data_IF_905548631769
#
_entry.id   IF_905548631769
#
_cell.length_a   1.000
_cell.length_b   1.000
_cell.length_c   1.000
_cell.angle_alpha   90.00
_cell.angle_beta   90.00
_cell.angle_gamma   90.00
#
_symmetry.space_group_name_H-M   'P 1'
#
loop_
_entity.id
_entity.type
_entity.pdbx_description
1 polymer ?
#
# COMPACT_ATOMS: atom_id res chain seq x y z
N UNK A 1 16.42 -6.45 15.03
CA UNK A 1 15.21 -5.46 14.08
C UNK A 1 15.51 -4.07 14.42
N UNK A 2 15.84 -3.60 13.40
CA UNK A 2 15.78 -1.76 13.13
C UNK A 2 14.72 -1.39 13.82
N UNK A 3 14.78 0.07 14.18
CA UNK A 3 13.79 0.69 14.94
C UNK A 3 12.64 1.09 13.73
N UNK A 4 13.03 1.24 12.53
CA UNK A 4 11.94 1.24 11.57
C UNK A 4 11.07 -0.01 11.54
N UNK A 5 11.81 -1.11 11.08
CA UNK A 5 10.59 -2.38 11.50
C UNK A 5 9.61 -2.27 12.20
N UNK A 6 9.55 -2.01 13.50
CA UNK A 6 8.73 -1.97 14.29
C UNK A 6 8.36 -0.76 14.42
N UNK A 7 8.38 0.19 14.58
CA UNK A 7 7.65 1.58 14.08
C UNK A 7 6.65 1.65 13.14
N UNK A 8 7.26 1.22 11.89
CA UNK A 8 6.48 1.72 10.61
C UNK A 8 5.35 1.08 10.55
N UNK A 9 4.95 -0.29 10.98
CA UNK A 9 3.68 -0.55 10.44
C UNK A 9 2.49 0.05 11.21
N UNK A 10 3.22 0.36 12.80
CA UNK A 10 1.97 0.55 13.78
C UNK A 10 1.47 2.07 13.07
N UNK A 11 2.64 2.86 12.32
CA UNK A 11 2.39 4.58 12.02
C UNK A 11 1.55 4.73 11.14
N UNK A 12 1.73 3.61 10.01
CA UNK A 12 0.94 3.33 8.73
C UNK A 12 -0.06 2.88 8.85
N UNK A 13 -0.63 2.35 9.85
CA UNK A 13 -2.19 2.01 10.40
C UNK A 13 -3.58 3.01 10.73
N UNK A 14 -2.06 4.33 10.97
CA UNK A 14 -3.41 5.38 11.81
C UNK A 14 -3.92 6.25 10.59
N UNK A 15 -4.93 6.52 10.74
CA UNK A 15 -6.00 7.02 10.02
C UNK A 15 -4.92 8.68 10.33
N UNK A 16 -4.41 8.91 11.31
CA UNK A 16 -3.96 10.58 11.91
C UNK A 16 -2.92 10.64 10.81
N UNK A 17 -2.39 10.03 10.89
CA UNK A 17 -0.78 9.97 10.56
C UNK A 17 -0.91 10.03 8.54
N UNK A 18 -1.69 8.91 8.15
CA UNK A 18 -2.07 8.57 6.45
C UNK A 18 -3.52 9.13 6.16
N UNK A 19 -4.25 9.40 6.58
CA UNK A 19 -5.66 9.51 5.87
C UNK A 19 -6.37 8.48 5.77
N UNK A 20 -5.59 7.07 5.43
CA UNK A 20 -5.83 5.49 5.18
C UNK A 20 -7.01 5.21 6.07
N UNK A 21 -7.94 5.32 6.02
CA UNK A 21 -9.32 4.58 6.60
C UNK A 21 -8.98 2.63 6.34
N UNK A 22 -8.54 2.05 7.33
CA UNK A 22 -9.06 0.96 6.95
C UNK A 22 -10.46 0.37 6.50
N UNK A 23 -11.18 0.80 7.01
CA UNK A 23 -12.51 0.70 6.41
C UNK A 23 -13.33 1.04 5.57
N UNK A 24 -12.48 2.08 4.73
CA UNK A 24 -12.71 2.37 3.08
C UNK A 24 -11.65 2.02 2.35
N UNK A 25 -10.47 1.69 3.07
CA UNK A 25 -8.92 1.04 1.87
C UNK A 25 -9.28 -0.41 1.60
N UNK A 26 -9.57 -1.17 2.58
CA UNK A 26 -9.79 -2.61 2.02
C UNK A 26 -10.83 -3.33 0.97
N UNK A 27 -12.02 -2.29 1.09
CA UNK A 27 -13.06 -2.53 0.45
C UNK A 27 -12.35 -1.94 -0.74
N UNK A 28 -11.68 -0.55 -1.24
CA UNK A 28 -11.74 -0.07 -2.38
C UNK A 28 -10.77 -0.88 -3.06
N UNK A 29 -9.40 -1.48 -1.77
CA UNK A 29 -8.84 -2.27 -2.81
C UNK A 29 -9.52 -4.11 -4.01
N UNK A 30 -10.19 -3.86 -2.85
CA UNK A 30 -11.30 -6.09 -3.20
C UNK A 30 -12.38 -5.09 -4.60
N UNK A 31 -12.83 -3.44 -4.74
CA UNK A 31 -13.29 -3.59 -5.79
C UNK A 31 -12.24 -3.06 -7.27
N UNK A 32 -11.33 -2.67 -6.90
CA UNK A 32 -10.13 -2.05 -8.03
C UNK A 32 -9.27 -3.23 -8.45
N UNK A 33 -9.43 -4.01 -7.80
CA UNK A 33 -8.88 -6.22 -8.41
C UNK A 33 -9.88 -6.26 -9.18
N UNK A 34 -11.15 -6.37 -9.83
CA UNK A 34 -11.28 -6.31 -10.93
C UNK A 34 -11.44 -5.61 -12.19
N UNK A 35 -10.20 -4.70 -11.95
CA UNK A 35 -9.82 -3.85 -13.45
C UNK A 35 -10.53 -2.58 -13.60
N UNK A 36 -11.62 -2.75 -13.01
CA UNK A 36 -12.53 -1.12 -13.47
C UNK A 36 -12.50 -0.53 -12.50
N UNK A 37 -12.92 1.22 -12.97
CA UNK A 37 -12.85 2.09 -12.10
C UNK A 37 -13.98 2.23 -11.14
N UNK A 38 -13.93 2.52 -9.72
CA UNK A 38 -14.83 2.09 -8.78
C UNK A 38 -15.77 3.71 -8.68
N UNK A 39 -17.15 3.53 -8.79
CA UNK A 39 -17.94 4.70 -8.76
C UNK A 39 -17.78 4.85 -6.68
N UNK A 40 -18.11 6.26 -5.99
CA UNK A 40 -18.26 6.07 -4.51
C UNK A 40 -19.43 5.48 -4.53
N UNK A 41 -20.41 5.45 -4.84
CA UNK A 41 -21.53 4.52 -4.68
C UNK A 41 -21.08 3.22 -4.28
N UNK A 42 -20.72 2.55 -5.48
CA UNK A 42 -20.27 1.19 -5.09
C UNK A 42 -19.06 1.04 -4.32
N UNK A 43 -18.26 1.98 -3.59
CA UNK A 43 -17.56 2.02 -2.13
C UNK A 43 -18.10 1.94 -1.12
N UNK A 44 -19.41 3.04 -0.98
CA UNK A 44 -19.88 2.85 -0.02
C UNK A 44 -20.93 1.85 0.43
N UNK A 45 -21.50 1.31 -0.66
CA UNK A 45 -22.10 -0.28 -0.59
C UNK A 45 -21.16 -1.15 -0.18
N UNK A 46 -19.94 -1.22 -0.71
CA UNK A 46 -18.94 -2.16 -0.01
C UNK A 46 -18.25 -1.97 1.08
N UNK A 47 -18.21 -0.76 1.57
CA UNK A 47 -17.98 -0.62 2.79
C UNK A 47 -19.09 -0.30 3.88
N UNK A 48 -19.79 -0.57 3.71
CA UNK A 48 -21.49 -0.41 4.67
C UNK A 48 -21.64 1.20 5.36
N UNK A 49 -20.85 1.93 4.88
CA UNK A 49 -21.04 3.44 5.08
C UNK A 49 -21.87 4.19 4.40
N UNK A 50 -21.95 5.40 4.87
CA UNK A 50 -23.01 6.59 4.50
C UNK A 50 -22.24 7.18 3.27
N UNK A 51 -22.59 7.28 1.88
CA UNK A 51 -22.27 8.24 0.89
C UNK A 51 -21.18 9.28 1.08
N UNK A 52 -21.78 9.75 2.27
CA UNK A 52 -21.33 11.45 2.90
C UNK A 52 -20.06 10.78 3.89
N UNK A 53 -19.93 9.92 4.60
CA UNK A 53 -18.66 9.50 5.21
C UNK A 53 -17.86 9.08 4.18
N UNK A 54 -17.82 8.25 3.08
CA UNK A 54 -16.72 7.78 2.51
C UNK A 54 -16.86 8.86 1.67
N UNK A 55 -16.96 10.20 0.89
CA UNK A 55 -16.56 11.38 0.40
C UNK A 55 -15.97 12.20 1.67
N UNK A 56 -16.10 12.26 2.62
CA UNK A 56 -15.29 12.79 3.65
C UNK A 56 -13.68 12.16 3.67
N UNK A 57 -13.82 10.65 3.84
CA UNK A 57 -12.63 9.50 3.99
C UNK A 57 -11.59 9.70 3.03
N UNK A 58 -12.49 9.94 1.75
CA UNK A 58 -11.54 9.69 0.70
C UNK A 58 -10.92 11.43 -0.02
N UNK A 59 -11.37 11.97 0.28
CA UNK A 59 -11.35 13.85 0.90
C UNK A 59 -9.99 13.98 1.46
N UNK A 60 -10.13 13.21 2.88
CA UNK A 60 -8.59 13.61 3.57
C UNK A 60 -7.48 12.57 3.40
N UNK A 61 -7.62 11.82 1.82
CA UNK A 61 -6.50 11.00 1.15
C UNK A 61 -6.39 12.17 -0.38
N UNK A 62 -5.43 12.94 0.12
CA UNK A 62 -5.88 14.03 -1.42
C UNK A 62 -5.34 13.34 -2.46
N UNK A 63 -4.22 12.42 -2.47
CA UNK A 63 -3.13 11.37 -3.35
C UNK A 63 -4.18 10.07 -4.12
N UNK A 64 -5.64 10.45 -3.88
CA UNK A 64 -6.55 9.08 -4.60
C UNK A 64 -6.69 9.72 -5.66
N UNK A 65 -6.50 8.76 -6.89
CA UNK A 65 -6.54 9.12 -8.07
C UNK A 65 -8.04 9.22 -8.95
N UNK A 66 -8.43 9.88 -9.28
CA UNK A 66 -9.68 10.10 -10.24
C UNK A 66 -9.50 9.57 -11.94
N UNK A 67 -10.58 9.36 -12.33
CA UNK A 67 -10.66 9.66 -13.94
C UNK A 67 -11.71 10.33 -14.08
N UNK A 68 -12.09 11.10 -15.53
CA UNK A 68 -12.41 12.32 -15.43
C UNK A 68 -13.96 12.45 -15.45
N UNK A 69 -14.98 11.19 -15.10
CA UNK A 69 -15.71 11.02 -14.54
C UNK A 69 -16.20 10.74 -13.09
N UNK A 70 -15.10 11.38 -12.03
CA UNK A 70 -14.91 11.32 -10.76
C UNK A 70 -15.06 10.10 -10.20
N UNK A 71 -14.91 8.46 -10.99
CA UNK A 71 -14.53 7.44 -10.15
C UNK A 71 -13.02 7.11 -10.13
N UNK A 72 -13.32 6.88 -8.89
CA UNK A 72 -11.81 5.88 -8.23
C UNK A 72 -10.65 5.04 -8.60
N UNK A 73 -9.65 5.45 -9.69
CA UNK A 73 -8.57 4.74 -10.24
C UNK A 73 -7.85 4.59 -9.35
N UNK A 74 -7.33 4.71 -8.50
CA UNK A 74 -6.33 4.32 -7.66
C UNK A 74 -6.05 4.94 -5.83
N UNK A 75 -5.49 4.42 -4.93
CA UNK A 75 -5.51 4.53 -3.61
C UNK A 75 -4.24 3.28 -3.29
N UNK A 76 -3.28 3.45 -3.73
CA UNK A 76 -2.02 2.30 -3.29
C UNK A 76 -2.33 1.56 -4.92
N UNK A 77 -3.56 0.74 -5.18
CA UNK A 77 -3.82 0.02 -5.93
C UNK A 77 -4.22 0.67 -7.09
N UNK A 78 -3.83 0.74 -8.34
CA UNK A 78 -4.19 1.89 -9.57
C UNK A 78 -4.71 1.29 -10.95
N UNK A 79 -5.71 1.33 -11.47
CA UNK A 79 -5.29 1.49 -12.89
C UNK A 79 -4.23 2.08 -14.01
N UNK A 80 -3.64 2.97 -13.55
CA UNK A 80 -2.60 4.19 -13.73
C UNK A 80 -1.45 3.49 -14.09
N UNK A 81 -0.53 3.25 -15.18
CA UNK A 81 1.24 2.70 -15.09
C UNK A 81 1.58 3.46 -14.21
N UNK A 82 2.67 2.25 -13.28
CA UNK A 82 3.60 3.19 -12.66
C UNK A 82 4.67 2.13 -12.45
N UNK A 83 5.79 2.01 -12.50
CA UNK A 83 7.25 1.17 -12.27
C UNK A 83 7.20 -0.41 -11.96
N UNK A 84 5.46 0.22 -10.92
CA UNK A 84 5.24 -1.70 -9.97
C UNK A 84 3.86 -2.41 -10.67
N UNK A 85 4.28 -3.37 -11.36
CA UNK A 85 3.65 -4.04 -12.16
C UNK A 85 2.70 -4.75 -11.71
N UNK A 86 1.59 -5.16 -11.31
CA UNK A 86 1.07 -6.10 -10.59
C UNK A 86 -0.72 -6.82 -10.91
N UNK A 87 -0.25 -8.44 -11.02
CA UNK A 87 -0.66 -9.12 -11.83
C UNK A 87 -1.32 -9.87 -10.44
N UNK A 88 -2.82 -9.47 -10.36
CA UNK A 88 -3.57 -10.38 -9.88
C UNK A 88 -4.81 -11.09 -9.65
N UNK A 89 -5.86 -11.95 -9.75
CA UNK A 89 -7.07 -12.26 -10.34
C UNK A 89 -7.10 -12.22 -11.76
N UNK A 90 -6.26 -12.31 -12.51
CA UNK A 90 -6.12 -12.26 -14.07
C UNK A 90 -6.04 -10.91 -14.79
N UNK A 91 -6.26 -10.46 -13.88
CA UNK A 91 -6.24 -8.39 -14.24
C UNK A 91 -4.50 -8.02 -14.06
N UNK A 92 -4.15 -6.90 -15.07
CA UNK A 92 -2.65 -6.06 -15.07
C UNK A 92 -3.17 -4.53 -14.37
N UNK A 93 -2.64 -4.45 -13.31
CA UNK A 93 -2.75 -3.67 -12.19
C UNK A 93 -1.29 -2.89 -11.89
N UNK A 94 -1.25 -1.72 -11.25
CA UNK A 94 0.11 -0.80 -10.68
C UNK A 94 -0.21 -1.09 -9.17
N UNK A 95 0.51 -0.82 -8.57
CA UNK A 95 0.95 -0.50 -7.06
C UNK A 95 1.35 1.04 -7.39
N UNK A 96 1.56 1.98 -6.09
CA UNK A 96 2.16 3.11 -6.04
C UNK A 96 3.74 2.81 -5.33
N UNK A 97 3.72 2.10 -4.59
CA UNK A 97 5.28 1.39 -4.07
C UNK A 97 5.69 0.15 -4.24
N UNK A 98 6.71 0.02 -3.64
CA UNK A 98 7.38 -1.90 -3.76
C UNK A 98 6.39 -2.19 -2.52
N UNK A 99 6.56 -1.49 -1.62
CA UNK A 99 5.82 -2.45 0.03
C UNK A 99 4.33 -2.65 -0.64
N UNK A 100 3.45 -1.86 -1.21
CA UNK A 100 2.14 -2.01 -1.44
C UNK A 100 2.08 -3.03 -2.38
N UNK A 101 3.23 -3.80 -3.46
CA UNK A 101 2.68 -5.03 -4.04
C UNK A 101 3.28 -6.48 -3.15
N UNK A 102 3.91 -6.23 -1.55
CA UNK A 102 3.93 -7.19 -0.51
C UNK A 102 2.89 -7.42 0.35
N UNK A 103 1.87 -5.83 0.06
CA UNK A 103 0.59 -6.34 1.20
C UNK A 103 -0.71 -6.30 0.73
N UNK A 104 -0.88 -6.06 -0.13
CA UNK A 104 -2.15 -6.26 -1.17
C UNK A 104 -2.74 -7.21 -1.21
N UNK A 105 -1.79 -8.31 -1.62
CA UNK A 105 -1.50 -9.76 -1.76
C UNK A 105 -2.94 -10.60 -0.78
N UNK A 106 -2.36 -10.17 0.29
CA UNK A 106 -3.06 -10.49 2.05
C UNK A 106 -3.96 -9.72 2.09
N UNK A 107 -4.53 -8.36 2.03
CA UNK A 107 -5.56 -7.61 2.15
C UNK A 107 -6.71 -7.88 0.85
N UNK A 108 -6.52 -8.53 -0.15
CA UNK A 108 -7.43 -9.02 -1.10
C UNK A 108 -7.60 -10.57 -1.33
N UNK A 109 -6.78 -11.04 -0.60
CA UNK A 109 -6.89 -12.73 -0.55
C UNK A 109 -6.69 -13.06 -1.52
N UNK A 110 -5.35 -12.83 -2.15
CA UNK A 110 -5.41 -13.64 -4.06
C UNK A 110 -3.67 -13.30 -3.77
N UNK A 111 -3.19 -14.30 -4.69
CA UNK A 111 -1.85 -14.17 -5.20
C UNK A 111 -1.50 -13.32 -6.38
N UNK A 112 -0.47 -12.54 -6.21
CA UNK A 112 0.02 -11.55 -6.87
C UNK A 112 1.29 -12.40 -7.66
N UNK A 113 1.61 -11.76 -9.15
CA UNK A 113 2.83 -11.21 -9.55
C UNK A 113 3.13 -10.12 -10.01
N UNK A 114 4.34 -9.52 -9.52
CA UNK A 114 4.95 -8.22 -9.46
C UNK A 114 6.28 -8.22 -10.61
N UNK A 115 6.57 -7.07 -11.67
CA UNK A 115 7.03 -6.83 -11.94
C UNK A 115 7.20 -5.42 -11.96
N UNK A 116 8.68 -5.14 -11.84
CA UNK A 116 9.70 -3.95 -11.18
C UNK A 116 10.62 -3.38 -12.31
N UNK A 117 11.02 -2.32 -11.82
CA UNK A 117 12.64 -2.03 -12.09
C UNK A 117 13.41 -1.29 -11.03
N UNK A 118 14.52 -1.46 -10.84
CA UNK A 118 15.58 -0.53 -10.21
C UNK A 118 15.64 0.47 -10.84
N UNK A 119 15.19 2.07 -9.98
CA UNK A 119 15.41 3.10 -10.67
C UNK A 119 16.40 3.82 -10.69
N UNK A 120 17.91 2.99 -10.67
CA UNK A 120 19.32 2.83 -10.35
C UNK A 120 19.90 2.51 -11.92
N UNK A 121 20.05 0.97 -12.10
CA UNK A 121 20.07 0.15 -12.97
C UNK A 121 19.25 0.36 -14.11
N UNK A 122 17.94 0.32 -13.85
CA UNK A 122 16.58 -0.29 -14.73
C UNK A 122 16.73 -1.65 -15.05
N UNK A 123 16.87 -2.67 -14.12
CA UNK A 123 17.04 -3.77 -14.29
C UNK A 123 15.56 -4.34 -13.72
N UNK A 124 15.36 -5.35 -14.16
CA UNK A 124 13.67 -6.18 -13.53
C UNK A 124 14.09 -6.77 -12.32
N UNK A 125 13.27 -6.50 -11.71
CA UNK A 125 12.46 -7.14 -10.56
C UNK A 125 11.08 -8.04 -10.37
N UNK A 126 11.09 -9.31 -10.27
CA UNK A 126 10.05 -9.73 -10.30
C UNK A 126 9.54 -10.52 -8.49
N UNK A 127 8.86 -10.68 -8.22
CA UNK A 127 8.10 -11.02 -6.94
C UNK A 127 7.10 -11.87 -7.06
N UNK A 128 6.67 -13.02 -7.01
CA UNK A 128 5.69 -13.80 -6.41
C UNK A 128 5.49 -13.57 -5.03
N UNK A 129 3.68 -13.12 -4.69
CA UNK A 129 3.43 -12.88 -3.86
C UNK A 129 2.15 -14.13 -3.09
N UNK A 130 2.54 -14.60 -2.43
CA UNK A 130 1.47 -15.53 -1.71
C UNK A 130 0.44 -14.67 -0.47
N UNK A 131 -0.95 -14.38 -0.49
CA UNK A 131 -1.22 -14.15 0.65
C UNK A 131 -1.10 -14.66 2.24
N UNK A 132 -0.67 -16.40 2.09
CA UNK A 132 -0.29 -16.91 3.24
C UNK A 132 0.91 -17.10 3.41
N UNK A 133 1.35 -17.57 2.04
CA UNK A 133 2.61 -18.51 2.78
C UNK A 133 4.49 -16.97 1.84
N UNK A 134 3.93 -15.45 1.76
CA UNK A 134 4.21 -14.50 1.43
C UNK A 134 5.12 -14.55 -0.17
N UNK A 135 6.19 -13.47 0.24
CA UNK A 135 6.89 -13.65 -0.98
C UNK A 135 7.43 -15.28 -1.61
N UNK A 136 7.22 -15.98 -2.23
CA UNK A 136 6.93 -17.63 -2.54
C UNK A 136 8.49 -17.49 -3.98
N UNK A 137 8.37 -16.40 -4.62
CA UNK A 137 10.03 -16.16 -5.60
C UNK A 137 10.27 -14.92 -5.18
N UNK A 138 11.82 -14.59 -5.44
CA UNK A 138 12.02 -13.05 -5.93
C UNK A 138 13.07 -13.21 -6.89
N UNK A 139 13.80 -12.69 -7.84
CA UNK A 139 14.35 -12.37 -8.44
C UNK A 139 14.92 -11.03 -9.05
N UNK A 140 15.94 -10.74 -9.18
CA UNK A 140 16.75 -11.65 -8.61
C UNK A 140 16.95 -12.10 -7.28
N UNK A 141 17.73 -12.99 -6.61
CA UNK A 141 17.20 -13.17 -5.46
C UNK A 141 18.33 -11.97 -4.05
N UNK A 142 18.40 -11.66 -4.85
CA UNK A 142 19.36 -10.22 -3.72
C UNK A 142 18.51 -9.08 -3.83
N UNK A 143 17.39 -9.03 -4.60
CA UNK A 143 16.75 -7.78 -4.78
C UNK A 143 16.25 -7.54 -3.33
N UNK A 144 16.63 -6.04 -3.04
CA UNK A 144 16.26 -5.16 -1.85
C UNK A 144 14.75 -4.42 -1.99
N UNK A 145 14.61 -3.81 -0.89
CA UNK A 145 13.15 -2.75 -0.96
C UNK A 145 13.71 -1.59 -0.25
N UNK A 146 13.73 0.13 -0.76
CA UNK A 146 14.26 1.07 0.34
C UNK A 146 12.82 1.14 0.96
N UNK A 147 13.23 1.49 2.33
CA UNK A 147 11.88 2.29 3.46
C UNK A 147 12.21 3.38 4.01
N UNK A 148 11.76 4.41 4.72
CA UNK A 148 11.23 5.35 5.22
C UNK A 148 10.86 5.20 6.00
N UNK A 149 11.24 5.94 7.58
CA UNK A 149 10.64 6.63 8.29
C UNK A 149 10.25 8.00 9.02
N UNK A 150 9.60 9.00 7.60
CA UNK A 150 9.58 9.88 7.75
C UNK A 150 9.02 10.36 9.36
N UNK A 151 9.18 11.89 9.54
CA UNK A 151 8.99 11.88 10.90
C UNK A 151 7.32 12.32 11.08
N UNK A 152 6.59 12.87 9.20
CA UNK A 152 5.47 13.90 9.55
C UNK A 152 5.41 13.24 8.00
N UNK A 153 4.19 12.35 7.56
CA UNK A 153 3.25 12.25 6.48
C UNK A 153 2.29 13.61 6.49
N UNK A 154 2.57 13.82 5.14
CA UNK A 154 1.82 15.08 5.06
C UNK A 154 1.09 14.50 3.29
N UNK A 155 1.39 13.65 3.06
CA UNK A 155 0.60 12.26 1.83
C UNK A 155 1.46 11.52 2.08
N UNK A 156 0.83 10.09 1.79
CA UNK A 156 1.37 8.78 1.73
C UNK A 156 1.87 8.71 1.06
N UNK A 157 1.59 9.25 -0.63
CA UNK A 157 1.84 9.02 -1.38
C UNK A 157 3.79 9.92 -1.72
N UNK A 158 3.70 11.17 -1.37
CA UNK A 158 4.78 12.18 -1.50
C UNK A 158 6.00 11.80 -0.98
N UNK A 159 5.24 11.94 0.33
CA UNK A 159 6.46 11.49 1.97
C UNK A 159 6.56 10.19 2.34
N UNK A 160 6.19 9.13 1.55
CA UNK A 160 6.56 7.33 1.19
C UNK A 160 6.73 6.71 0.34
N UNK A 161 5.62 6.57 -0.41
CA UNK A 161 5.49 5.75 -1.68
C UNK A 161 6.52 5.86 -2.80
N UNK A 162 6.84 7.59 -2.69
CA UNK A 162 7.75 7.83 -3.82
C UNK A 162 9.30 7.44 -3.33
N UNK A 163 9.58 7.16 -2.34
CA UNK A 163 10.75 6.80 -1.45
C UNK A 163 11.18 5.04 -1.59
N UNK A 164 9.62 4.35 -1.76
CA UNK A 164 9.98 2.91 -1.56
C UNK A 164 9.69 1.95 -3.01
N UNK A 165 11.14 1.46 -3.53
CA UNK A 165 11.88 0.86 -4.56
C UNK A 165 11.92 -0.32 -4.53
N UNK A 166 12.26 -0.98 -5.44
CA UNK A 166 12.77 -2.48 -5.53
C UNK A 166 14.07 -1.88 -5.85
N UNK A 167 15.43 -2.95 -5.79
CA UNK A 167 16.57 -2.68 -6.52
C UNK A 167 17.20 -4.23 -7.10
N UNK A 168 18.20 -4.03 -7.72
CA UNK A 168 18.18 -5.41 -7.91
C UNK A 168 19.16 -6.10 -6.42
N UNK A 169 19.94 -5.42 -5.93
CA UNK A 169 20.79 -5.96 -4.59
C UNK A 169 20.85 -5.11 -4.21
N UNK A 170 21.40 -4.90 -2.53
CA UNK A 170 22.32 -3.78 -1.72
C UNK A 170 22.97 -2.25 -2.51
N UNK A 171 23.87 -3.31 -3.60
CA UNK A 171 24.63 -2.39 -4.42
C UNK A 171 24.61 -1.31 -5.65
N UNK A 172 23.27 -2.14 -6.31
CA UNK A 172 22.61 -1.26 -6.98
C UNK A 172 21.93 -0.30 -6.41
N UNK A 173 21.11 -0.27 -5.00
CA UNK A 173 20.65 0.48 -4.28
C UNK A 173 21.95 1.72 -3.34
N UNK A 174 23.25 1.44 -3.46
CA UNK A 174 24.24 1.94 -3.11
C UNK A 174 24.50 3.61 -3.15
N UNK A 175 24.08 3.55 -4.43
CA UNK A 175 24.17 5.24 -5.30
C UNK A 175 23.13 5.68 -4.95
N UNK A 176 21.63 5.40 -4.86
CA UNK A 176 20.53 6.24 -4.26
C UNK A 176 20.45 6.51 -3.13
N UNK A 177 21.06 5.60 -2.16
CA UNK A 177 21.09 5.53 -0.78
C UNK A 177 22.18 6.76 0.09
N UNK A 178 23.23 6.79 -0.91
CA UNK A 178 24.01 8.15 -0.57
C UNK A 178 22.96 9.73 -0.37
N UNK A 179 22.40 9.55 -1.92
CA UNK A 179 21.36 10.87 -1.62
C UNK A 179 20.35 11.33 -0.95
N UNK A 180 20.32 9.88 0.02
CA UNK A 180 18.41 9.22 0.45
C UNK A 180 19.13 8.87 2.04
N UNK A 181 19.60 9.93 2.76
CA UNK A 181 20.09 9.57 3.96
C UNK A 181 19.35 8.82 5.34
N UNK A 182 17.94 9.09 5.17
CA UNK A 182 17.06 9.03 5.81
C UNK A 182 16.39 7.48 5.68
N UNK A 183 16.65 6.48 4.07
CA UNK A 183 16.14 5.49 3.89
C UNK A 183 17.27 4.81 4.13
N UNK A 184 16.38 3.54 4.40
CA UNK A 184 17.01 1.86 4.92
C UNK A 184 16.90 1.13 3.58
N UNK A 185 17.68 -0.22 3.01
CA UNK A 185 17.11 -1.17 2.18
C UNK A 185 17.17 -2.19 3.05
N UNK A 186 16.38 -3.31 2.55
CA UNK A 186 16.36 -4.35 3.33
C UNK A 186 15.84 -5.68 2.48
N UNK A 187 15.97 -7.12 2.92
CA UNK A 187 16.05 -7.69 1.73
C UNK A 187 13.94 -7.57 1.47
N UNK A 188 14.00 -8.51 -0.10
CA UNK A 188 12.59 -8.77 -0.22
C UNK A 188 11.93 -9.10 1.31
N UNK A 189 12.36 -10.84 1.69
CA UNK A 189 11.39 -11.49 2.78
C UNK A 189 11.42 -10.33 3.94
N UNK A 190 12.36 -9.45 4.22
CA UNK A 190 12.13 -8.72 5.73
C UNK A 190 11.12 -7.79 5.33
N UNK A 191 11.28 -6.79 3.63
CA UNK A 191 9.96 -6.03 3.52
C UNK A 191 8.67 -6.95 3.88
N UNK A 192 8.62 -7.90 3.20
CA UNK A 192 7.34 -8.79 3.54
C UNK A 192 7.14 -8.97 4.84
N UNK A 193 8.16 -9.19 5.81
CA UNK A 193 7.57 -9.38 7.48
C UNK A 193 7.02 -8.10 7.83
N UNK A 194 7.33 -7.01 7.48
CA UNK A 194 7.34 -5.60 7.75
C UNK A 194 6.00 -5.28 7.37
N UNK A 195 5.48 -5.66 5.85
CA UNK A 195 4.59 -5.38 5.13
C UNK A 195 3.03 -6.69 6.01
N UNK A 196 3.55 -7.91 6.61
CA UNK A 196 2.56 -8.88 6.97
C UNK A 196 1.74 -8.07 8.31
N UNK A 197 2.93 -7.11 9.60
CA UNK A 197 2.64 -6.80 10.51
C UNK A 197 1.36 -5.34 10.17
N UNK A 198 2.05 -4.70 9.04
CA UNK A 198 1.15 -3.93 8.76
C UNK A 198 -0.15 -4.24 7.95
N UNK A 199 -0.48 -5.22 7.46
CA UNK A 199 -1.25 -6.03 6.75
C UNK A 199 -2.71 -6.37 8.13
N UNK A 200 -1.96 -7.12 8.74
CA UNK A 200 -2.42 -7.62 10.17
C UNK A 200 -2.59 -6.26 10.59
N UNK A 201 -2.44 -5.17 11.16
CA UNK A 201 -2.97 -4.55 12.04
C UNK A 201 -4.05 -3.21 11.01
N UNK A 202 -4.04 -3.12 9.72
CA UNK A 202 -4.88 -2.67 8.59
C UNK A 202 -6.37 -3.58 8.98
N UNK A 203 -6.22 -5.03 9.18
CA UNK A 203 -7.36 -5.62 9.17
C UNK A 203 -7.71 -5.91 10.70
N UNK A 204 -7.36 -6.14 11.61
CA UNK A 204 -7.69 -5.67 12.56
C UNK A 204 -8.60 -4.51 12.96
N UNK A 205 -7.64 -3.13 12.86
CA UNK A 205 -8.64 -1.91 12.40
C UNK A 205 -10.21 -2.16 11.70
N UNK A 206 -10.28 -2.64 10.69
CA UNK A 206 -11.12 -2.85 9.74
C UNK A 206 -12.42 -3.73 10.46
N UNK A 207 -11.63 -5.15 11.48
CA UNK A 207 -12.56 -5.61 12.41
C UNK A 207 -12.98 -4.70 13.14
N UNK A 208 -12.48 -3.61 13.85
CA UNK A 208 -13.12 -2.80 15.08
C UNK A 208 -14.08 -2.16 14.88
N UNK A 209 -15.35 -1.67 15.90
CA UNK A 209 -16.32 -1.44 15.77
C UNK A 209 -15.69 0.01 15.33
N UNK A 210 -16.43 0.68 14.10
CA UNK A 210 -16.67 2.32 14.67
C UNK A 210 -17.01 2.60 15.55
N UNK A 211 -15.96 3.43 16.20
CA UNK A 211 -15.97 3.95 17.79
C UNK A 211 -17.35 4.78 17.54
N UNK A 212 -18.37 4.21 18.55
CA UNK A 212 -19.62 4.76 18.74
C UNK A 212 -18.84 6.40 18.88
N UNK A 213 -19.91 7.05 17.94
CA UNK A 213 -20.31 8.60 18.32
C UNK A 213 -21.16 8.72 19.74
N UNK A 214 -19.76 9.25 20.70
CA UNK A 214 -20.28 9.59 22.06
C UNK A 214 -20.74 11.14 22.31
N UNK A 215 -22.31 10.43 21.82
CA UNK A 215 -23.58 11.23 21.83
C UNK A 215 -24.67 11.01 22.32
N UNK A 216 -25.06 10.62 23.27
CA UNK A 216 -25.96 10.32 23.97
C UNK A 216 -26.12 10.13 25.50
N UNK A 217 -26.33 11.19 26.19
CA UNK A 217 -27.09 11.30 27.28
C UNK A 217 -26.99 11.67 29.08
N UNK A 218 -26.37 13.00 28.97
CA UNK A 218 -26.19 13.28 30.76
C UNK A 218 -28.21 13.25 30.77
N UNK A 219 -28.66 12.65 31.43
CA UNK A 219 -29.72 12.97 32.20
C UNK A 219 -29.13 13.60 33.69
#
# INVERSE_FOLDING_TARGET
MSDLSTQLPQRLTRPEETGLNAGLLVPLLRLLVDGDPVAVEQLAAAAGRPIDEVRRGLAAVPDTEYDDQGRIIGQGLTLRPTPHRFIVAGEELYTWCALDTLIFPALLDRPARVESASPVSGEPVRVNVDPTQGATSVDPPTAVVSLVNPEQITSIRSSFCSQVHYFTSAEDAAGWLAEHPVAEVVPVAEAYRIGAALTTGLLNRLQAPAAADDSHSCC
#
